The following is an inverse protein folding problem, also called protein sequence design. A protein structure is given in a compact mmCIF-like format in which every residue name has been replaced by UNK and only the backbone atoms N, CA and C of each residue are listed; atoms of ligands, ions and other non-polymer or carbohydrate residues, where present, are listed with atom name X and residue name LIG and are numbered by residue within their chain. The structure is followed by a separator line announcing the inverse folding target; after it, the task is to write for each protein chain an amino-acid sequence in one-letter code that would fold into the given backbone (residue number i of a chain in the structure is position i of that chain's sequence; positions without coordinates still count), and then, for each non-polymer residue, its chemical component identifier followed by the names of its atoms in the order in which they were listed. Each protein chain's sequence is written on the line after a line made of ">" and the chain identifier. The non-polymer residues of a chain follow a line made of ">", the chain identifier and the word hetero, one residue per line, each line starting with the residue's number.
data_IF_169265050065
#
_entry.id   IF_169265050065
#
_cell.length_a   1.000
_cell.length_b   1.000
_cell.length_c   1.000
_cell.angle_alpha   90.00
_cell.angle_beta   90.00
_cell.angle_gamma   90.00
#
_symmetry.space_group_name_H-M   'P 1'
#
loop_
_entity.id
_entity.type
_entity.pdbx_description
1 polymer ?
#
# COMPACT_ATOMS: atom_id res chain seq x y z
N UNK A 1 34.03 -69.58 23.66
CA UNK A 1 35.39 -69.26 22.95
C UNK A 1 35.27 -68.17 22.14
N UNK A 2 36.92 -67.85 22.16
CA UNK A 2 37.54 -66.30 22.33
C UNK A 2 36.34 -65.19 21.56
N UNK A 3 36.92 -63.81 22.18
CA UNK A 3 37.23 -62.93 22.10
C UNK A 3 38.18 -62.98 21.12
N UNK A 4 38.15 -61.07 20.43
CA UNK A 4 39.41 -60.20 20.58
C UNK A 4 38.80 -59.05 19.49
N UNK A 5 38.89 -58.02 20.50
CA UNK A 5 38.83 -56.63 20.44
C UNK A 5 40.01 -55.94 19.44
N UNK A 6 39.64 -55.05 18.66
CA UNK A 6 40.77 -54.50 17.66
C UNK A 6 40.63 -52.78 17.95
N UNK A 7 41.47 -52.16 18.45
CA UNK A 7 41.58 -50.68 19.37
C UNK A 7 41.97 -50.07 18.03
N UNK A 8 41.98 -48.42 17.64
CA UNK A 8 42.82 -47.81 17.26
C UNK A 8 43.85 -47.17 16.37
N UNK A 9 43.13 -46.07 15.79
CA UNK A 9 44.94 -45.16 15.14
C UNK A 9 44.21 -44.00 15.18
N UNK A 10 44.62 -42.95 15.71
CA UNK A 10 44.18 -41.66 15.43
C UNK A 10 45.05 -41.65 14.04
N UNK A 11 45.22 -40.61 13.26
CA UNK A 11 46.01 -40.10 12.34
C UNK A 11 45.95 -38.63 12.37
N UNK A 12 46.93 -37.84 12.95
CA UNK A 12 47.53 -36.29 12.95
C UNK A 12 47.86 -36.36 11.38
N UNK A 13 47.38 -35.60 10.73
CA UNK A 13 47.62 -35.14 10.12
C UNK A 13 48.73 -33.54 10.09
N UNK A 14 49.83 -34.08 9.92
CA UNK A 14 50.64 -32.27 10.12
C UNK A 14 50.88 -31.16 9.51
N UNK A 15 50.91 -30.49 10.08
CA UNK A 15 51.13 -28.85 9.10
C UNK A 15 52.80 -28.65 8.45
N UNK A 16 52.68 -28.62 7.27
CA UNK A 16 54.17 -27.34 7.07
C UNK A 16 54.23 -26.42 6.79
N UNK A 17 54.78 -25.94 8.16
CA UNK A 17 55.15 -24.34 7.89
C UNK A 17 56.59 -24.36 6.37
N UNK A 18 56.60 -22.93 5.68
CA UNK A 18 57.27 -22.54 5.10
C UNK A 18 57.14 -20.96 5.11
N UNK A 19 58.43 -20.55 5.65
CA UNK A 19 59.05 -19.47 4.94
C UNK A 19 58.10 -18.16 4.77
N UNK A 20 58.18 -17.13 5.58
CA UNK A 20 58.27 -15.69 5.59
C UNK A 20 59.45 -15.45 4.61
N UNK A 21 59.07 -14.83 3.47
CA UNK A 21 59.93 -14.07 2.52
C UNK A 21 59.45 -12.61 2.30
N UNK A 22 60.01 -11.39 3.24
CA UNK A 22 59.21 -9.80 2.55
C UNK A 22 59.21 -9.68 1.42
N UNK A 23 58.84 -9.34 0.90
CA UNK A 23 59.21 -7.78 -0.67
C UNK A 23 58.14 -6.80 -0.48
N UNK A 24 59.24 -6.03 -0.35
CA UNK A 24 59.31 -4.50 -0.62
C UNK A 24 57.66 -4.13 -1.26
N UNK A 25 57.07 -3.26 -0.92
CA UNK A 25 56.21 -2.39 -1.23
C UNK A 25 56.69 -1.19 -2.36
N UNK A 26 55.97 -1.23 -3.20
CA UNK A 26 56.52 -0.37 -4.05
C UNK A 26 55.13 0.97 -4.56
N UNK A 27 55.15 1.99 -4.28
CA UNK A 27 53.90 3.00 -4.22
C UNK A 27 54.08 3.28 -5.66
N UNK A 28 52.88 2.84 -6.77
CA UNK A 28 52.37 2.91 -7.34
C UNK A 28 51.81 4.28 -7.70
N UNK A 29 52.11 5.32 -7.80
CA UNK A 29 51.65 6.60 -8.00
C UNK A 29 50.35 6.42 -9.47
N UNK A 30 48.99 6.02 -9.81
CA UNK A 30 47.81 6.59 -10.57
C UNK A 30 47.34 7.23 -10.28
N UNK A 31 47.63 8.47 -10.83
CA UNK A 31 47.39 9.49 -10.92
C UNK A 31 45.38 9.66 -12.28
N UNK A 32 44.76 9.66 -10.93
CA UNK A 32 43.51 9.93 -12.04
C UNK A 32 42.92 11.23 -12.41
N UNK A 33 42.50 11.57 -13.79
CA UNK A 33 42.68 12.39 -14.24
C UNK A 33 41.27 12.76 -13.82
N UNK A 34 41.48 14.15 -12.98
CA UNK A 34 39.98 15.03 -12.58
C UNK A 34 39.43 15.50 -13.73
N UNK A 35 38.20 15.08 -14.06
CA UNK A 35 37.99 16.34 -15.06
C UNK A 35 37.57 17.66 -14.13
N UNK A 36 38.39 18.72 -14.46
CA UNK A 36 37.94 19.98 -14.05
C UNK A 36 36.51 20.28 -15.57
N UNK A 37 35.40 20.40 -14.22
CA UNK A 37 34.45 21.33 -15.17
C UNK A 37 34.28 22.83 -15.39
N UNK A 38 34.67 23.06 -16.94
CA UNK A 38 35.11 24.65 -17.23
C UNK A 38 33.82 25.24 -16.57
N UNK A 39 33.98 26.32 -16.01
CA UNK A 39 33.50 27.10 -15.70
C UNK A 39 33.29 28.83 -16.40
N UNK A 40 32.54 28.67 -18.15
CA UNK A 40 32.91 29.81 -18.50
C UNK A 40 31.53 30.74 -18.49
N UNK A 41 31.49 31.79 -17.77
CA UNK A 41 30.23 32.60 -17.59
C UNK A 41 30.80 33.61 -19.18
N UNK A 42 29.43 33.91 -20.25
CA UNK A 42 29.70 34.90 -20.73
C UNK A 42 28.95 36.20 -20.45
N UNK A 43 29.51 37.35 -20.06
CA UNK A 43 28.82 38.39 -20.20
C UNK A 43 29.17 38.84 -21.35
N UNK A 44 27.53 39.72 -21.62
CA UNK A 44 27.51 40.38 -22.62
C UNK A 44 25.96 40.88 -23.10
N UNK A 45 25.94 42.38 -21.79
CA UNK A 45 25.52 43.25 -22.05
C UNK A 45 24.63 43.39 -23.03
N UNK A 46 23.54 44.48 -22.47
CA UNK A 46 22.63 45.52 -23.38
C UNK A 46 22.87 46.22 -24.78
N UNK A 47 21.86 46.10 -25.54
CA UNK A 47 21.35 47.48 -25.82
C UNK A 47 20.14 46.89 -27.07
N UNK A 48 19.47 47.82 -27.13
CA UNK A 48 17.93 47.95 -28.15
C UNK A 48 18.01 47.22 -29.31
N UNK A 49 17.19 46.70 -29.50
CA UNK A 49 15.91 46.84 -31.13
C UNK A 49 15.01 45.75 -30.75
N UNK A 50 13.58 46.99 -31.11
CA UNK A 50 12.27 46.41 -31.07
C UNK A 50 11.94 44.97 -31.98
N UNK A 51 10.89 44.02 -31.16
CA UNK A 51 10.33 43.64 -32.27
C UNK A 51 8.50 43.47 -31.73
N UNK A 52 7.90 44.36 -32.01
CA UNK A 52 6.27 44.62 -31.90
C UNK A 52 5.79 43.52 -32.23
N UNK A 53 4.79 42.56 -30.79
CA UNK A 53 4.20 42.21 -31.12
C UNK A 53 2.32 42.86 -30.52
N UNK A 54 2.12 43.59 -31.18
CA UNK A 54 0.53 43.95 -31.33
C UNK A 54 -0.43 43.01 -31.35
N UNK A 55 -1.30 42.32 -30.73
CA UNK A 55 -2.72 41.93 -30.99
C UNK A 55 -2.94 42.59 -29.48
N UNK A 56 -3.99 43.15 -30.24
CA UNK A 56 -5.45 44.21 -29.34
C UNK A 56 -6.31 43.45 -30.08
N UNK A 57 -7.01 42.52 -28.57
CA UNK A 57 -8.56 41.63 -28.63
C UNK A 57 -9.17 42.32 -27.45
N UNK A 58 -10.37 43.35 -27.88
CA UNK A 58 -10.88 43.78 -27.21
C UNK A 58 -11.80 42.79 -25.75
N UNK A 59 -11.36 42.78 -24.51
CA UNK A 59 -12.06 42.01 -23.59
C UNK A 59 -13.61 42.71 -23.78
N UNK A 60 -15.07 41.73 -24.38
CA UNK A 60 -15.67 41.76 -23.97
C UNK A 60 -16.61 41.18 -22.94
N UNK A 61 -16.70 42.00 -21.71
CA UNK A 61 -17.27 41.00 -20.72
C UNK A 61 -18.97 40.77 -20.89
N UNK A 62 -19.51 39.79 -20.95
CA UNK A 62 -21.06 39.44 -20.58
C UNK A 62 -20.63 38.86 -19.40
N UNK A 63 -21.80 39.80 -18.60
CA UNK A 63 -22.04 38.79 -17.21
C UNK A 63 -23.66 38.04 -17.67
N UNK A 64 -23.33 36.61 -17.75
CA UNK A 64 -24.45 35.96 -17.32
C UNK A 64 -24.85 36.10 -16.45
N UNK A 65 -26.01 36.11 -15.95
CA UNK A 65 -26.90 35.73 -14.61
C UNK A 65 -26.98 34.62 -14.25
N UNK A 66 -26.17 33.55 -13.40
CA UNK A 66 -26.62 32.61 -12.98
C UNK A 66 -27.70 32.29 -11.88
N UNK A 67 -29.13 32.31 -12.21
CA UNK A 67 -30.06 31.96 -11.40
C UNK A 67 -29.68 31.24 -10.67
N UNK A 68 -30.15 31.03 -9.58
CA UNK A 68 -29.54 30.28 -8.33
C UNK A 68 -31.09 29.50 -8.41
N UNK A 69 -30.85 28.64 -9.46
CA UNK A 69 -32.55 27.20 -8.89
C UNK A 69 -31.25 26.12 -8.26
N UNK A 70 -31.04 25.71 -6.59
CA UNK A 70 -31.04 24.70 -6.11
C UNK A 70 -31.93 23.85 -7.24
N UNK A 71 -31.07 23.04 -7.80
CA UNK A 71 -31.11 22.02 -8.30
C UNK A 71 -30.56 20.70 -6.89
N UNK A 72 -31.22 20.24 -6.15
CA UNK A 72 -31.09 19.06 -5.65
C UNK A 72 -30.59 17.77 -6.11
N UNK A 73 -29.33 17.72 -5.91
CA UNK A 73 -29.10 16.67 -6.99
C UNK A 73 -29.53 15.33 -7.12
N UNK A 74 -29.99 14.88 -8.01
CA UNK A 74 -30.62 13.67 -7.89
C UNK A 74 -29.17 12.58 -8.50
N UNK A 75 -28.65 12.80 -7.19
CA UNK A 75 -27.55 11.31 -7.94
C UNK A 75 -27.44 10.56 -8.95
N UNK A 76 -27.08 10.72 -10.29
CA UNK A 76 -27.44 9.36 -11.32
C UNK A 76 -26.13 8.66 -10.85
N UNK A 77 -26.45 7.29 -10.48
CA UNK A 77 -25.44 6.19 -10.35
C UNK A 77 -24.85 6.09 -11.24
N UNK A 78 -23.51 6.98 -11.38
CA UNK A 78 -22.70 6.93 -12.64
C UNK A 78 -21.29 5.32 -11.83
N UNK A 79 -21.57 4.72 -12.82
CA UNK A 79 -20.38 3.71 -12.44
C UNK A 79 -18.83 4.11 -12.18
N UNK A 80 -18.35 4.31 -11.00
CA UNK A 80 -17.40 4.65 -10.72
C UNK A 80 -15.91 3.74 -11.53
N UNK A 81 -14.88 3.93 -11.72
CA UNK A 81 -13.89 2.89 -12.08
C UNK A 81 -12.37 3.17 -10.45
N UNK A 82 -12.23 1.89 -9.98
CA UNK A 82 -11.19 1.88 -9.01
C UNK A 82 -10.29 1.18 -9.73
N UNK A 83 -8.79 1.50 -9.01
CA UNK A 83 -7.59 1.22 -9.73
C UNK A 83 -7.20 0.69 -7.97
N UNK A 84 -6.77 -0.69 -8.16
CA UNK A 84 -6.01 -1.36 -6.91
C UNK A 84 -4.60 -2.23 -7.06
N UNK A 85 -3.92 -2.12 -6.18
CA UNK A 85 -2.68 -3.21 -6.03
C UNK A 85 -3.24 -3.98 -4.87
N UNK A 86 -2.87 -5.34 -4.86
CA UNK A 86 -3.47 -6.32 -4.03
C UNK A 86 -1.91 -6.87 -3.75
N UNK A 87 -1.72 -7.54 -2.39
CA UNK A 87 -0.70 -8.67 -1.81
C UNK A 87 -1.24 -9.13 -0.59
N UNK A 88 -0.28 -10.08 -0.40
CA UNK A 88 -0.10 -10.99 1.13
C UNK A 88 -0.20 -9.86 1.91
N UNK A 89 -1.05 -9.63 3.26
CA UNK A 89 -0.85 -9.03 4.33
C UNK A 89 0.31 -8.83 4.70
N UNK A 90 0.79 -10.12 5.02
CA UNK A 90 2.09 -10.09 5.78
C UNK A 90 2.78 -9.41 5.23
N UNK A 91 2.80 -9.31 3.74
CA UNK A 91 4.10 -8.62 2.81
C UNK A 91 3.85 -6.75 2.95
N UNK A 92 2.59 -6.55 2.64
CA UNK A 92 2.03 -5.08 2.31
C UNK A 92 1.96 -4.22 3.80
N UNK A 93 1.96 -5.09 5.04
CA UNK A 93 1.58 -4.25 6.15
C UNK A 93 2.72 -4.44 7.20
N UNK A 94 3.80 -5.63 7.14
CA UNK A 94 4.71 -5.85 8.17
C UNK A 94 6.58 -6.27 7.56
N UNK A 95 6.48 -6.36 6.43
CA UNK A 95 7.78 -6.54 5.51
C UNK A 95 7.98 -5.00 4.83
N UNK A 96 7.13 -4.61 4.31
CA UNK A 96 7.07 -3.69 3.40
C UNK A 96 7.38 -2.32 4.12
N UNK A 97 8.58 -1.79 4.77
CA UNK A 97 8.77 -0.37 5.47
C UNK A 97 8.17 0.88 4.55
N UNK A 98 8.61 0.58 3.02
CA UNK A 98 8.40 2.11 2.67
C UNK A 98 7.14 2.74 2.56
N UNK A 99 6.12 1.40 2.11
CA UNK A 99 4.64 1.39 1.80
C UNK A 99 4.27 2.48 2.85
N UNK A 100 4.41 2.04 4.28
CA UNK A 100 3.62 2.97 5.39
C UNK A 100 3.55 4.28 4.94
N UNK A 101 5.37 4.55 5.31
CA UNK A 101 5.72 5.93 4.64
C UNK A 101 5.09 6.95 3.62
N UNK A 102 4.79 5.99 2.51
CA UNK A 102 4.62 6.96 1.02
C UNK A 102 2.65 6.94 1.38
N UNK A 103 2.51 5.67 2.17
CA UNK A 103 0.84 6.75 2.41
C UNK A 103 0.52 7.13 3.60
N UNK A 104 1.37 7.57 4.44
CA UNK A 104 1.50 8.46 5.54
C UNK A 104 1.79 9.95 5.12
N UNK A 105 3.00 10.17 3.70
CA UNK A 105 2.92 11.57 3.50
C UNK A 105 2.14 11.74 2.30
N UNK A 106 0.78 10.83 1.91
CA UNK A 106 0.05 11.39 1.00
C UNK A 106 -1.16 11.53 1.55
N UNK A 107 -1.72 10.96 2.91
CA UNK A 107 -2.38 11.91 3.57
C UNK A 107 -1.85 12.83 3.88
N UNK A 108 -0.64 13.17 4.99
CA UNK A 108 -0.18 14.63 5.02
C UNK A 108 -0.73 15.78 3.84
N UNK A 109 0.14 15.12 2.90
CA UNK A 109 0.05 16.06 1.51
C UNK A 109 -1.50 16.32 0.94
N UNK A 110 -2.63 15.20 1.19
CA UNK A 110 -4.05 15.37 1.29
C UNK A 110 -4.69 16.58 2.13
N UNK A 111 -4.22 16.19 3.28
CA UNK A 111 -4.37 17.61 4.71
C UNK A 111 -3.74 18.90 4.59
N UNK A 112 -2.45 18.68 3.77
CA UNK A 112 -2.40 20.18 3.95
C UNK A 112 -2.61 20.78 2.42
N UNK A 113 -3.22 19.62 1.25
CA UNK A 113 -3.70 20.52 0.67
C UNK A 113 -5.14 20.54 0.58
N UNK A 114 -5.42 20.65 1.52
CA UNK A 114 -7.11 20.26 1.45
C UNK A 114 -7.86 19.64 0.55
N UNK A 115 -7.23 18.35 -0.01
CA UNK A 115 -8.08 17.33 -1.07
C UNK A 115 -8.33 16.54 -0.29
N UNK A 116 -9.72 16.32 -1.24
CA UNK A 116 -10.30 14.73 -0.86
C UNK A 116 -9.59 13.78 -0.83
N UNK A 117 -9.33 12.96 -0.02
CA UNK A 117 -8.65 11.54 -0.06
C UNK A 117 -9.50 10.59 -0.84
N UNK A 118 -8.79 10.15 -1.52
CA UNK A 118 -9.05 8.96 -3.10
C UNK A 118 -8.56 7.74 -2.82
N UNK A 119 -8.03 7.23 -1.38
CA UNK A 119 -7.33 5.75 -1.45
C UNK A 119 -7.74 5.56 0.22
N UNK A 120 -7.67 4.11 0.20
CA UNK A 120 -7.88 3.55 0.78
C UNK A 120 -7.24 2.18 1.01
N UNK A 121 -6.75 1.78 2.18
CA UNK A 121 -6.41 -0.02 2.58
C UNK A 121 -8.04 -0.93 2.77
N UNK A 122 -7.88 -2.08 2.31
CA UNK A 122 -9.10 -2.92 2.38
C UNK A 122 -8.33 -4.29 2.91
N UNK A 123 -9.06 -4.36 3.59
CA UNK A 123 -8.20 -5.75 4.76
C UNK A 123 -9.36 -6.60 3.71
N UNK A 124 -9.01 -7.95 3.28
CA UNK A 124 -9.58 -8.97 2.69
C UNK A 124 -10.83 -8.60 2.18
N UNK A 125 -10.59 -7.90 0.88
CA UNK A 125 -11.55 -7.32 0.14
C UNK A 125 -12.27 -8.14 -0.87
N UNK A 126 -13.58 -8.06 -0.76
CA UNK A 126 -14.69 -8.90 -1.18
C UNK A 126 -14.91 -9.09 -2.49
N UNK A 127 -14.35 -7.81 -3.41
CA UNK A 127 -14.45 -7.77 -4.92
C UNK A 127 -13.05 -8.57 -5.42
N UNK A 128 -12.47 -9.27 -4.56
CA UNK A 128 -11.51 -10.49 -5.14
C UNK A 128 -12.47 -11.43 -5.71
N UNK A 129 -13.38 -12.15 -5.10
CA UNK A 129 -14.23 -12.54 -6.01
C UNK A 129 -14.46 -13.04 -7.34
N UNK A 130 -14.50 -11.83 -7.64
CA UNK A 130 -14.93 -11.14 -9.54
C UNK A 130 -13.64 -12.03 -9.83
N UNK A 131 -12.02 -11.97 -9.41
CA UNK A 131 -10.96 -12.28 -9.47
C UNK A 131 -10.19 -13.43 -9.18
N UNK A 132 -10.26 -14.58 -10.23
CA UNK A 132 -9.92 -16.03 -10.03
C UNK A 132 -8.74 -15.98 -10.20
N UNK A 133 -8.03 -15.38 -11.44
CA UNK A 133 -6.35 -15.55 -11.62
C UNK A 133 -6.08 -14.69 -10.44
N UNK A 134 -6.28 -13.71 -9.73
CA UNK A 134 -5.43 -12.95 -8.67
C UNK A 134 -5.35 -14.04 -7.47
N UNK A 135 -6.36 -13.97 -7.48
CA UNK A 135 -6.73 -15.26 -5.81
C UNK A 135 -6.29 -16.30 -6.05
N UNK A 136 -5.66 -17.35 -7.00
CA UNK A 136 -4.99 -18.12 -7.24
C UNK A 136 -3.49 -18.10 -6.88
N UNK A 137 -3.20 -16.80 -6.99
CA UNK A 137 -1.78 -16.83 -6.89
C UNK A 137 -1.20 -15.97 -5.43
N UNK A 138 -2.31 -15.10 -4.76
CA UNK A 138 -2.15 -14.78 -3.50
C UNK A 138 -2.63 -15.48 -2.36
N UNK A 139 -1.81 -15.37 -1.21
CA UNK A 139 -1.60 -15.97 -0.06
C UNK A 139 -2.73 -15.05 0.74
N UNK A 140 -3.63 -15.80 1.47
CA UNK A 140 -4.61 -15.44 2.47
C UNK A 140 -3.56 -15.35 3.83
N UNK A 141 -4.22 -14.03 4.50
CA UNK A 141 -5.02 -12.12 4.31
C UNK A 141 -4.17 -11.68 3.41
N UNK A 142 -5.20 -11.62 2.54
CA UNK A 142 -4.50 -10.49 1.43
C UNK A 142 -5.20 -9.36 1.98
N UNK A 143 -4.26 -7.87 1.56
CA UNK A 143 -4.92 -6.78 1.40
C UNK A 143 -4.63 -5.78 0.09
N UNK A 144 -5.71 -4.96 -0.35
CA UNK A 144 -5.83 -4.32 -1.06
C UNK A 144 -5.63 -2.34 -0.87
N UNK A 145 -4.47 -2.10 -1.55
CA UNK A 145 -4.64 -0.45 -1.45
C UNK A 145 -5.78 -0.16 -3.29
N UNK A 146 -6.67 0.53 -2.76
CA UNK A 146 -7.57 0.70 -3.73
C UNK A 146 -7.59 2.22 -3.59
N UNK A 147 -7.72 2.77 -5.18
CA UNK A 147 -7.71 4.37 -4.99
C UNK A 147 -8.56 4.58 -6.51
N UNK A 148 -9.45 5.89 -6.73
CA UNK A 148 -9.46 6.23 -8.03
C UNK A 148 -8.61 6.63 -9.00
N UNK A 149 -7.95 7.28 -8.60
CA UNK A 149 -6.63 7.83 -9.45
C UNK A 149 -5.62 6.29 -10.27
N UNK A 150 -5.50 5.77 -10.76
CA UNK A 150 -5.19 4.90 -11.47
C UNK A 150 -3.66 5.02 -12.27
N UNK A 151 -2.86 6.20 -12.14
CA UNK A 151 -1.45 6.97 -12.32
C UNK A 151 -1.00 6.04 -10.92
N UNK A 152 -1.60 6.53 -9.90
CA UNK A 152 -1.14 6.30 -8.40
C UNK A 152 -0.87 4.85 -8.16
N UNK A 153 -1.74 4.62 -8.56
CA UNK A 153 -1.53 2.84 -8.41
C UNK A 153 -1.05 2.00 -9.07
N UNK A 154 -0.75 2.72 -10.19
CA UNK A 154 0.46 1.82 -11.13
C UNK A 154 1.87 2.68 -11.08
N UNK A 155 1.97 4.14 -10.10
CA UNK A 155 3.17 4.10 -9.35
C UNK A 155 3.67 2.95 -8.09
N UNK A 156 2.44 2.53 -7.30
CA UNK A 156 2.62 1.78 -6.27
C UNK A 156 2.72 0.47 -6.81
N UNK A 157 2.28 0.17 -7.93
CA UNK A 157 2.52 -1.23 -8.38
C UNK A 157 4.21 -1.20 -9.13
N UNK A 158 5.24 -0.33 -9.39
CA UNK A 158 6.48 -0.06 -9.81
C UNK A 158 7.66 -0.19 -8.17
N UNK A 159 6.88 0.17 -7.38
CA UNK A 159 7.55 0.20 -6.07
C UNK A 159 7.37 -0.90 -5.49
N UNK A 160 6.45 -1.23 -5.42
CA UNK A 160 5.69 -2.55 -4.64
C UNK A 160 6.40 -3.84 -5.88
N UNK A 161 7.48 -4.44 -5.91
CA UNK A 161 7.93 -5.57 -6.64
C UNK A 161 6.67 -7.12 -6.42
N UNK A 162 5.93 -7.32 -5.39
CA UNK A 162 5.52 -8.09 -5.02
C UNK A 162 4.23 -8.50 -5.11
N UNK A 163 3.43 -7.48 -5.72
CA UNK A 163 1.83 -7.48 -5.82
C UNK A 163 1.16 -7.43 -7.24
N UNK A 164 0.36 -7.60 -7.45
CA UNK A 164 -0.92 -7.25 -8.28
C UNK A 164 -1.52 -6.50 -8.59
N UNK A 165 -1.92 -5.78 -10.25
CA UNK A 165 -2.73 -4.77 -10.27
C UNK A 165 -3.79 -5.46 -10.98
N UNK A 166 -4.50 -4.71 -10.59
CA UNK A 166 -5.93 -4.60 -11.51
C UNK A 166 -7.11 -3.44 -11.40
N UNK A 167 -8.08 -3.11 -12.11
CA UNK A 167 -8.86 -2.60 -12.03
C UNK A 167 -10.30 -2.94 -12.35
N UNK A 168 -11.01 -2.42 -11.52
CA UNK A 168 -12.62 -2.78 -11.78
C UNK A 168 -13.83 -1.99 -11.57
N UNK A 169 -14.87 -1.92 -11.85
CA UNK A 169 -16.07 -1.23 -11.84
C UNK A 169 -16.93 -1.29 -10.52
N UNK A 170 -17.26 -0.36 -10.31
CA UNK A 170 -18.32 -0.30 -8.79
C UNK A 170 -19.36 0.72 -8.80
N UNK A 171 -21.14 0.37 -8.46
CA UNK A 171 -21.81 1.08 -8.31
C UNK A 171 -21.73 2.28 -7.31
N UNK A 172 -20.91 1.80 -5.99
CA UNK A 172 -21.12 2.39 -4.92
C UNK A 172 -19.20 2.07 -4.30
N UNK A 173 -19.07 3.34 -3.58
CA UNK A 173 -17.75 3.05 -3.12
C UNK A 173 -18.10 2.57 -1.23
N UNK A 174 -19.23 1.92 -1.44
CA UNK A 174 -19.35 0.85 0.02
C UNK A 174 -19.05 -0.78 -0.35
N UNK A 175 -19.49 -1.18 -1.69
CA UNK A 175 -19.24 -2.39 -2.79
C UNK A 175 -17.58 -2.39 -3.00
N UNK A 176 -17.20 -0.69 -3.23
CA UNK A 176 -15.41 -1.23 -3.66
C UNK A 176 -14.86 -1.44 -2.41
N UNK A 177 -15.36 -0.79 -1.38
CA UNK A 177 -14.33 -1.26 -0.13
C UNK A 177 -14.60 -1.91 1.07
N UNK A 178 -15.62 -3.14 0.53
CA UNK A 178 -16.17 -4.03 1.50
C UNK A 178 -15.26 -5.07 1.78
N UNK A 179 -14.69 -4.95 2.99
CA UNK A 179 -14.23 -6.06 2.99
C UNK A 179 -14.80 -7.71 4.29
N UNK A 180 -14.05 -8.73 4.43
CA UNK A 180 -14.21 -9.28 5.73
C UNK A 180 -13.77 -9.40 6.65
N UNK A 181 -14.36 -9.69 7.71
CA UNK A 181 -13.91 -9.84 9.20
C UNK A 181 -12.54 -10.99 9.29
N UNK A 182 -11.60 -10.22 9.32
CA UNK A 182 -9.95 -10.80 9.40
C UNK A 182 -9.62 -10.25 10.47
N UNK A 183 -8.82 -11.08 11.62
CA UNK A 183 -8.16 -10.50 12.40
C UNK A 183 -6.55 -10.75 11.82
N UNK A 184 -5.65 -10.12 11.97
CA UNK A 184 -4.52 -9.81 11.73
C UNK A 184 -3.73 -9.17 12.79
N UNK A 185 -2.85 -10.27 13.14
CA UNK A 185 -1.77 -10.34 14.20
C UNK A 185 -0.43 -10.69 13.80
N UNK A 186 0.88 -9.37 13.55
CA UNK A 186 2.38 -10.26 13.63
C UNK A 186 2.76 -10.17 14.22
N UNK A 187 3.89 -11.42 14.38
CA UNK A 187 4.47 -11.54 15.38
C UNK A 187 6.33 -10.41 15.30
N UNK A 188 6.84 -10.28 16.41
CA UNK A 188 7.70 -9.00 16.36
C UNK A 188 9.00 -10.01 16.25
N UNK A 189 9.81 -9.68 15.58
CA UNK A 189 11.25 -10.05 15.21
C UNK A 189 12.04 -11.00 16.05
N UNK A 190 12.75 -11.57 16.77
CA UNK A 190 13.57 -11.65 18.08
C UNK A 190 14.56 -10.86 18.01
N UNK A 191 15.13 -11.05 16.65
CA UNK A 191 16.23 -10.17 16.92
C UNK A 191 15.97 -8.85 15.43
N UNK A 192 16.14 -8.19 15.65
CA UNK A 192 15.45 -6.80 15.13
C UNK A 192 17.06 -5.51 14.70
N UNK A 193 17.20 -6.12 13.47
CA UNK A 193 18.80 -5.47 13.02
C UNK A 193 18.93 -3.94 12.47
N UNK A 194 18.31 -3.30 12.23
CA UNK A 194 18.21 -2.15 11.74
C UNK A 194 17.78 -1.31 13.24
N UNK A 195 18.89 -0.23 12.75
CA UNK A 195 19.05 0.64 13.53
C UNK A 195 17.99 1.89 14.50
N UNK A 196 16.92 1.58 13.98
CA UNK A 196 15.89 2.00 14.58
C UNK A 196 14.55 1.13 14.94
N UNK A 197 14.01 1.62 15.93
CA UNK A 197 12.77 0.52 16.10
C UNK A 197 11.84 0.31 15.37
N UNK A 198 11.30 -1.54 14.83
CA UNK A 198 10.33 -1.96 13.72
C UNK A 198 8.87 -1.04 14.34
N UNK A 199 8.19 -0.45 13.18
CA UNK A 199 6.54 0.03 13.23
C UNK A 199 5.84 -0.80 14.05
N UNK A 200 5.00 0.17 14.86
CA UNK A 200 3.52 -1.12 15.77
C UNK A 200 2.75 -1.10 14.65
N UNK A 201 2.54 -2.58 14.94
CA UNK A 201 1.52 -3.29 14.35
C UNK A 201 0.00 -2.18 14.31
N UNK A 202 -1.20 -2.14 13.95
CA UNK A 202 -1.71 -1.37 13.43
C UNK A 202 -1.71 -0.07 12.64
N UNK A 203 -0.70 0.43 12.36
CA UNK A 203 -0.54 1.57 11.55
C UNK A 203 -1.57 1.91 10.76
N UNK A 204 -1.60 1.04 9.90
CA UNK A 204 -2.66 1.18 9.08
C UNK A 204 -4.85 1.49 9.45
N UNK A 205 -4.58 0.92 10.75
CA UNK A 205 -6.14 1.72 10.86
C UNK A 205 -6.51 2.66 10.60
N UNK A 206 -5.52 3.69 10.64
CA UNK A 206 -6.14 5.05 10.11
C UNK A 206 -6.28 5.32 8.52
N UNK A 207 -6.68 4.35 7.83
CA UNK A 207 -6.02 4.31 6.47
C UNK A 207 -7.30 3.22 5.94
N UNK A 208 -8.59 2.32 6.99
CA UNK A 208 -9.15 2.01 6.48
C UNK A 208 -10.47 2.45 6.07
N UNK A 209 -11.13 2.03 5.23
CA UNK A 209 -12.72 2.32 5.03
C UNK A 209 -13.56 3.03 6.43
N UNK A 210 -14.00 4.39 6.09
CA UNK A 210 -14.93 4.56 7.24
C UNK A 210 -16.11 3.49 7.52
N UNK A 211 -16.48 3.13 8.56
CA UNK A 211 -17.01 1.98 9.03
C UNK A 211 -18.39 2.28 8.92
N UNK A 212 -18.93 1.74 8.01
CA UNK A 212 -20.62 2.71 8.33
C UNK A 212 -21.14 2.12 9.16
N UNK A 213 -22.05 3.07 10.06
CA UNK A 213 -22.58 3.25 11.38
C UNK A 213 -23.62 2.09 12.24
N UNK A 214 -23.78 1.31 11.12
CA UNK A 214 -24.31 0.33 11.12
C UNK A 214 -23.11 -0.82 12.22
N UNK A 215 -22.18 -0.58 12.01
CA UNK A 215 -21.12 -1.87 12.38
C UNK A 215 -20.00 -0.86 13.76
N UNK A 216 -20.42 0.51 14.17
CA UNK A 216 -20.40 0.77 15.40
C UNK A 216 -20.78 0.89 16.68
N UNK A 217 -22.14 0.04 16.51
CA UNK A 217 -23.10 -0.14 17.46
C UNK A 217 -22.36 -1.93 17.86
N UNK A 218 -21.95 -2.56 16.75
CA UNK A 218 -21.09 -4.03 17.22
C UNK A 218 -20.03 -3.95 17.91
N UNK A 219 -19.01 -3.02 17.67
CA UNK A 219 -17.96 -2.81 18.19
C UNK A 219 -17.93 -2.01 19.56
N UNK A 220 -18.87 -1.37 19.95
CA UNK A 220 -19.40 -1.09 21.23
C UNK A 220 -20.14 -1.49 22.40
N UNK A 221 -21.37 -2.61 21.42
CA UNK A 221 -21.83 -3.71 22.13
C UNK A 221 -20.69 -4.45 22.74
N UNK A 222 -19.55 -5.19 22.04
CA UNK A 222 -18.76 -6.13 22.08
C UNK A 222 -17.45 -5.49 23.11
N UNK A 223 -17.60 -3.97 23.32
CA UNK A 223 -16.67 -3.45 24.76
C UNK A 223 -17.15 -3.43 26.02
N UNK A 224 -18.82 -3.45 25.68
CA UNK A 224 -19.46 -3.77 26.88
C UNK A 224 -20.15 -4.50 26.41
N UNK A 225 -19.69 -5.70 27.42
CA UNK A 225 -20.35 -7.34 27.85
C UNK A 225 -21.78 -7.33 27.82
N UNK A 226 -22.91 -7.00 27.28
CA UNK A 226 -23.86 -7.05 27.08
C UNK A 226 -24.48 -8.06 25.94
N UNK A 227 -24.64 -9.24 26.76
CA UNK A 227 -25.52 -10.75 26.13
C UNK A 227 -26.81 -10.20 25.61
N UNK A 228 -26.88 -10.12 24.32
CA UNK A 228 -28.55 -10.16 23.72
C UNK A 228 -29.39 -10.67 23.65
N UNK A 229 -30.18 -11.33 24.54
CA UNK A 229 -31.31 -12.78 25.07
C UNK A 229 -31.72 -12.81 23.55
N UNK A 230 -31.86 -14.15 22.83
CA UNK A 230 -32.55 -14.47 21.91
C UNK A 230 -33.87 -14.05 21.96
N UNK A 231 -34.15 -13.45 21.02
CA UNK A 231 -35.60 -13.99 20.27
C UNK A 231 -35.49 -15.02 19.45
N UNK A 232 -35.83 -16.27 19.59
CA UNK A 232 -36.50 -17.18 18.57
C UNK A 232 -37.88 -16.66 18.05
N UNK A 233 -38.48 -16.50 16.93
CA UNK A 233 -39.07 -16.55 16.15
C UNK A 233 -39.65 -17.54 15.96
N UNK A 234 -40.19 -18.97 16.57
CA UNK A 234 -40.79 -20.02 15.58
C UNK A 234 -42.12 -19.90 14.83
N UNK A 235 -42.11 -19.95 13.53
CA UNK A 235 -43.15 -19.87 12.68
C UNK A 235 -43.28 -21.52 12.38
N UNK A 236 -44.00 -22.14 12.92
CA UNK A 236 -44.93 -23.02 12.55
C UNK A 236 -45.79 -23.29 11.67
N UNK A 237 -46.19 -23.16 10.40
CA UNK A 237 -47.22 -23.87 9.38
C UNK A 237 -47.87 -24.77 10.16
N UNK A 238 -49.15 -24.49 10.38
CA UNK A 238 -49.74 -25.48 10.12
C UNK A 238 -50.88 -26.11 9.48
N UNK A 239 -51.47 -26.63 8.21
CA UNK A 239 -52.19 -26.89 7.35
C UNK A 239 -53.57 -27.41 7.88
N UNK A 240 -54.21 -26.72 7.06
CA UNK A 240 -55.52 -27.53 7.09
C UNK A 240 -56.16 -28.63 7.20
N UNK A 241 -57.07 -28.82 7.84
CA UNK A 241 -57.94 -30.39 7.67
C UNK A 241 -59.36 -29.84 8.49
N UNK A 242 -60.70 -29.49 8.10
CA UNK A 242 -61.74 -30.27 8.27
C UNK A 242 -62.28 -31.19 7.21
N UNK A 243 -62.67 -32.45 7.96
CA UNK A 243 -64.39 -32.56 8.27
C UNK A 243 -64.71 -32.89 9.33
N UNK A 244 -65.94 -33.57 10.09
CA UNK A 244 -67.02 -33.00 9.50
C UNK A 244 -68.07 -32.76 10.61
#
# INVERSE_FOLDING_TARGET
>A
MSLVKSLGASAVVNVPAAAVTTTQLHHGTHSFPFLSLSQHLPKLNTTTTSISWKTTTPVRTAVAAINSSDTMEKETESKKEYHFVVANAKFMLDEEEHFQEQLFERVRLFKERNMEQDFWLVIEPKFLDKFPNITKRLKRPAVALVSTNGTWIKFMKLRLDRVLLDSFEAESMEEALASNPCNIEFEKPSNWVAPYPKYESGWWESLLPPIPQTQQVSKFVKSLGVYVCGYKKNIQEHRLINPD
#
